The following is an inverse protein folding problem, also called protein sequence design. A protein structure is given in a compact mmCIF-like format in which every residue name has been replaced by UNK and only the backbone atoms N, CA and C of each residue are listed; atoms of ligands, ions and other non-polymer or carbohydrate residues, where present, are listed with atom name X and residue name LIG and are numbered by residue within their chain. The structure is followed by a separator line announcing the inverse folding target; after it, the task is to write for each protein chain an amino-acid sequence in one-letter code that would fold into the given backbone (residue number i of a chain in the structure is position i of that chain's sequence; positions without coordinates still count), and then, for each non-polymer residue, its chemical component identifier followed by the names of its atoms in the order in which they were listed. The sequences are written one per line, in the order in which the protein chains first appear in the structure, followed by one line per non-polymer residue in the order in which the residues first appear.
data_IF_974874235269
#
_entry.id   IF_974874235269
#
_cell.length_a   1.000
_cell.length_b   1.000
_cell.length_c   1.000
_cell.angle_alpha   90.00
_cell.angle_beta   90.00
_cell.angle_gamma   90.00
#
_symmetry.space_group_name_H-M   'P 1'
#
loop_
_entity.id
_entity.type
_entity.pdbx_description
1 polymer ?
#
# COMPACT_ATOMS: atom_id res chain seq x y z
N UNK A 1 19.65 -11.18 3.25
CA UNK A 1 19.21 -9.19 2.76
C UNK A 1 20.29 -9.42 2.01
N UNK A 2 20.18 -8.54 0.56
CA UNK A 2 21.25 -8.53 -0.14
C UNK A 2 21.81 -7.36 -0.08
N UNK A 3 22.81 -7.09 -0.74
CA UNK A 3 23.45 -5.19 -0.59
C UNK A 3 22.39 -4.74 -1.77
N UNK A 4 22.39 -3.38 -1.46
CA UNK A 4 21.70 -2.20 -2.34
C UNK A 4 21.96 -0.70 -1.67
N UNK A 5 22.05 -0.41 -3.06
CA UNK A 5 22.71 1.06 -2.81
C UNK A 5 21.54 1.99 -2.06
N UNK A 6 21.91 2.89 -1.29
CA UNK A 6 20.68 3.88 -0.17
C UNK A 6 20.88 5.58 -0.89
N UNK A 7 19.99 5.71 -1.30
CA UNK A 7 19.82 7.42 -2.04
C UNK A 7 18.64 8.15 -0.31
N UNK A 8 19.09 9.14 -0.55
CA UNK A 8 18.04 10.24 0.49
C UNK A 8 17.68 11.57 -0.56
N UNK A 9 16.78 11.35 -1.63
CA UNK A 9 16.41 12.60 -2.58
C UNK A 9 15.71 13.43 -1.51
N UNK A 10 15.60 15.09 -1.86
CA UNK A 10 15.13 16.15 -1.09
C UNK A 10 13.38 16.55 -1.55
N UNK A 11 13.33 15.99 -3.13
CA UNK A 11 12.48 16.51 -3.91
C UNK A 11 11.96 15.44 -4.73
N UNK A 12 10.68 15.38 -4.38
CA UNK A 12 9.67 14.30 -5.82
C UNK A 12 10.35 13.88 -7.03
N UNK A 13 10.81 15.40 -7.42
CA UNK A 13 11.40 14.82 -9.16
C UNK A 13 13.07 14.20 -8.62
N UNK A 14 13.74 14.65 -7.98
CA UNK A 14 14.72 13.84 -7.14
C UNK A 14 14.81 12.08 -7.70
N UNK A 15 13.28 12.09 -6.06
CA UNK A 15 13.13 10.56 -6.02
C UNK A 15 12.56 10.19 -7.25
N UNK A 16 11.82 10.31 -8.35
CA UNK A 16 11.48 9.75 -9.15
C UNK A 16 12.49 9.34 -10.27
N UNK A 17 13.59 10.59 -10.16
CA UNK A 17 14.83 10.16 -11.39
C UNK A 17 16.02 8.92 -10.52
N UNK A 18 15.10 8.60 -9.82
CA UNK A 18 16.13 7.62 -9.21
C UNK A 18 15.82 6.19 -9.24
N UNK A 19 14.45 6.21 -9.75
CA UNK A 19 13.67 4.96 -10.17
C UNK A 19 14.13 4.84 -11.61
N UNK A 20 13.57 3.05 -11.52
CA UNK A 20 14.19 2.25 -12.68
C UNK A 20 13.02 1.51 -13.49
N UNK A 21 13.02 1.37 -14.83
CA UNK A 21 12.07 1.07 -15.27
C UNK A 21 11.59 -0.46 -15.34
N UNK A 22 12.03 -1.49 -14.09
CA UNK A 22 11.33 -2.45 -13.74
C UNK A 22 11.35 -2.39 -12.21
N UNK A 23 11.12 -3.11 -11.49
CA UNK A 23 10.78 -3.28 -9.93
C UNK A 23 12.21 -3.65 -9.26
N UNK A 24 12.96 -4.43 -9.86
CA UNK A 24 14.25 -4.49 -9.49
C UNK A 24 15.34 -3.59 -9.08
N UNK A 25 14.94 -2.42 -10.24
CA UNK A 25 16.01 -1.27 -10.24
C UNK A 25 16.37 -0.79 -9.01
N UNK A 26 14.78 -0.47 -8.33
CA UNK A 26 14.69 0.72 -7.15
C UNK A 26 13.56 0.11 -6.49
N UNK A 27 13.59 0.42 -5.19
CA UNK A 27 12.47 0.34 -4.40
C UNK A 27 12.31 1.95 -3.44
N UNK A 28 10.85 2.44 -3.20
CA UNK A 28 10.84 3.15 -2.05
C UNK A 28 10.96 2.89 -0.82
N UNK A 29 11.65 3.81 -0.22
CA UNK A 29 11.52 3.57 1.06
C UNK A 29 10.62 4.45 2.63
N UNK A 30 9.57 4.39 2.48
CA UNK A 30 8.80 5.32 3.24
C UNK A 30 8.75 4.90 5.17
N UNK A 31 7.76 4.09 5.30
CA UNK A 31 7.82 3.60 6.69
C UNK A 31 8.56 2.52 6.60
N UNK A 32 9.02 1.81 5.58
CA UNK A 32 9.92 0.29 6.19
C UNK A 32 9.15 -0.99 6.39
N UNK A 33 8.01 -0.81 7.02
CA UNK A 33 7.27 -1.87 7.75
C UNK A 33 6.78 -2.93 7.21
N UNK A 34 6.75 -2.73 5.46
CA UNK A 34 6.56 -4.10 4.78
C UNK A 34 7.76 -4.35 4.06
N UNK A 35 8.34 -3.46 3.01
CA UNK A 35 9.33 -3.34 2.21
C UNK A 35 10.24 -4.28 3.12
N UNK A 36 10.95 -3.78 4.27
CA UNK A 36 12.12 -4.54 4.93
C UNK A 36 12.32 -5.78 5.39
N UNK A 37 10.55 -6.07 5.52
CA UNK A 37 10.25 -7.49 5.63
C UNK A 37 10.83 -8.71 4.54
N UNK A 38 10.28 -8.23 3.48
CA UNK A 38 10.09 -8.80 2.05
C UNK A 38 12.00 -8.77 1.94
N UNK A 39 12.39 -7.58 1.79
CA UNK A 39 13.77 -8.12 2.11
C UNK A 39 14.85 -8.88 3.13
N UNK A 40 14.77 -8.79 4.09
CA UNK A 40 14.90 -9.86 5.23
C UNK A 40 14.57 -11.41 4.67
N UNK A 41 13.79 -11.51 4.19
CA UNK A 41 13.22 -12.73 3.92
C UNK A 41 13.60 -13.19 2.32
N UNK A 42 13.99 -11.77 2.09
CA UNK A 42 14.79 -12.46 0.10
C UNK A 42 13.98 -12.31 -0.63
N UNK A 43 12.07 -12.25 -0.17
CA UNK A 43 11.17 -12.08 -1.55
C UNK A 43 11.20 -11.08 -2.44
N UNK A 44 11.63 -10.05 -1.97
CA UNK A 44 12.09 -8.45 -3.08
C UNK A 44 13.32 -8.09 -2.22
N UNK A 45 14.31 -7.91 -3.73
CA UNK A 45 15.61 -7.54 -3.59
C UNK A 45 15.99 -6.44 -4.43
N UNK A 46 15.25 -5.52 -3.79
CA UNK A 46 16.04 -3.81 -4.96
C UNK A 46 16.94 -3.73 -4.78
N UNK A 47 17.79 -3.60 -6.18
CA UNK A 47 19.54 -2.98 -6.47
C UNK A 47 19.23 -1.53 -5.81
N UNK A 48 18.27 -0.70 -5.37
CA UNK A 48 18.60 0.71 -4.23
C UNK A 48 17.29 0.73 -4.09
N UNK A 49 17.43 1.29 -2.84
CA UNK A 49 15.96 1.94 -1.60
C UNK A 49 16.57 3.67 -2.01
N UNK A 50 15.70 3.96 -2.32
CA UNK A 50 14.88 5.55 -2.44
C UNK A 50 14.08 5.93 -1.20
N UNK A 51 14.68 6.59 -0.30
CA UNK A 51 14.27 7.16 1.36
C UNK A 51 13.67 8.42 0.69
N UNK A 52 11.97 8.29 1.00
CA UNK A 52 11.10 9.17 0.67
C UNK A 52 11.01 9.86 2.28
N UNK A 53 11.36 9.75 3.22
CA UNK A 53 10.51 9.86 4.61
C UNK A 53 10.94 11.50 4.60
N UNK A 54 12.05 12.27 3.94
CA UNK A 54 12.57 13.71 4.17
C UNK A 54 11.84 14.38 3.34
N UNK A 55 11.11 14.38 2.57
CA UNK A 55 10.86 14.57 1.56
C UNK A 55 9.08 15.40 1.56
N UNK A 56 9.20 16.83 1.90
CA UNK A 56 7.97 17.89 2.42
C UNK A 56 6.90 17.88 1.93
N UNK A 57 7.18 17.68 0.54
CA UNK A 57 5.67 17.76 -0.76
C UNK A 57 5.32 16.05 -0.40
N UNK A 58 6.00 15.22 0.10
CA UNK A 58 4.83 14.03 0.65
C UNK A 58 4.06 13.91 1.61
N UNK A 59 4.46 15.17 3.11
CA UNK A 59 3.86 15.03 3.85
C UNK A 59 2.54 15.55 3.85
N UNK A 60 1.87 15.99 5.39
CA UNK A 60 0.94 16.70 6.12
C UNK A 60 -0.40 16.37 5.30
N UNK A 61 -1.29 16.84 6.24
CA UNK A 61 -2.88 16.88 5.98
C UNK A 61 -3.08 18.21 5.33
N UNK A 62 -4.23 18.69 4.63
CA UNK A 62 -4.71 20.19 4.07
C UNK A 62 -5.91 20.04 3.53
N UNK A 63 -6.70 20.89 3.40
CA UNK A 63 -7.80 21.22 2.26
C UNK A 63 -7.65 21.27 1.30
N UNK A 64 -8.32 21.08 0.18
CA UNK A 64 -7.56 21.87 -0.77
C UNK A 64 -9.41 22.07 -1.55
N UNK A 65 -9.97 22.44 -2.82
CA UNK A 65 -10.97 23.03 -3.30
C UNK A 65 -11.19 21.01 -3.80
N UNK A 66 -10.44 20.19 -4.02
CA UNK A 66 -10.65 19.13 -4.80
C UNK A 66 -11.21 17.60 -2.91
N UNK A 67 -11.16 18.74 -2.07
CA UNK A 67 -11.21 18.02 -1.01
C UNK A 67 -10.23 17.84 -0.06
N UNK A 68 -10.01 16.65 0.71
CA UNK A 68 -9.04 16.65 2.00
C UNK A 68 -7.68 16.01 0.81
N UNK A 69 -6.26 16.42 0.91
CA UNK A 69 -5.38 16.24 1.00
C UNK A 69 -4.58 15.79 1.75
N UNK A 70 -3.88 14.31 1.60
CA UNK A 70 -3.17 13.66 2.56
C UNK A 70 -1.64 13.06 1.47
N UNK A 71 -0.76 13.30 2.31
CA UNK A 71 0.76 13.27 1.49
C UNK A 71 1.18 11.91 2.05
N UNK A 72 1.64 10.96 1.11
CA UNK A 72 1.72 9.61 1.07
C UNK A 72 2.82 9.43 2.13
N UNK A 73 3.20 9.94 2.82
CA UNK A 73 4.42 10.00 3.78
C UNK A 73 3.90 9.93 5.03
N UNK A 74 2.69 10.58 5.01
CA UNK A 74 2.04 10.77 6.51
C UNK A 74 1.73 9.60 7.23
N UNK A 75 2.35 9.83 8.62
CA UNK A 75 2.02 8.01 9.27
C UNK A 75 0.42 7.82 9.44
N UNK A 76 0.27 6.69 10.26
CA UNK A 76 -1.41 6.33 10.67
C UNK A 76 -1.41 7.25 11.79
N UNK A 77 -0.64 7.55 12.16
CA UNK A 77 -0.70 7.85 13.77
C UNK A 77 -1.12 9.39 13.59
N UNK A 78 -0.03 9.77 12.27
CA UNK A 78 -0.64 11.15 11.70
C UNK A 78 -1.74 11.70 11.81
N UNK A 79 -2.14 10.16 10.96
CA UNK A 79 -3.75 10.60 9.90
C UNK A 79 -4.89 10.24 10.94
N UNK A 80 -4.79 9.26 12.01
CA UNK A 80 -5.69 9.40 13.54
C UNK A 80 -5.83 10.47 14.17
N UNK A 81 -4.74 11.25 14.54
CA UNK A 81 -4.62 12.59 15.56
C UNK A 81 -5.10 13.53 14.85
N UNK A 82 -5.39 13.60 13.50
CA UNK A 82 -5.59 14.86 12.81
C UNK A 82 -6.98 15.63 13.27
N UNK A 83 -7.43 16.40 13.53
CA UNK A 83 -8.47 16.98 13.71
C UNK A 83 -9.32 17.13 12.37
N UNK A 84 -9.25 17.35 10.99
CA UNK A 84 -9.37 17.51 10.16
C UNK A 84 -10.01 16.10 9.25
N UNK A 85 -9.21 15.15 9.52
CA UNK A 85 -9.70 13.17 9.67
C UNK A 85 -10.73 13.17 10.51
N UNK A 86 -10.91 13.53 11.78
CA UNK A 86 -11.42 13.41 12.64
C UNK A 86 -13.12 13.57 12.51
N UNK A 87 -13.16 14.74 12.23
CA UNK A 87 -13.99 15.82 11.68
C UNK A 87 -15.12 15.71 10.59
N UNK A 88 -14.22 14.94 9.36
CA UNK A 88 -15.01 14.79 8.26
C UNK A 88 -14.87 13.51 7.81
N UNK A 89 -14.28 12.45 7.91
CA UNK A 89 -13.72 11.21 7.72
C UNK A 89 -13.23 10.09 8.80
N UNK A 90 -13.92 9.62 9.46
CA UNK A 90 -13.50 9.31 10.58
C UNK A 90 -13.85 7.87 10.71
N UNK A 91 -14.41 7.51 9.81
CA UNK A 91 -13.78 6.48 9.00
C UNK A 91 -12.11 5.90 8.55
N UNK A 92 -11.64 6.55 8.14
CA UNK A 92 -10.66 6.86 7.84
C UNK A 92 -9.31 6.34 8.92
N UNK A 93 -9.69 7.50 10.53
CA UNK A 93 -9.40 7.38 11.59
C UNK A 93 -9.34 5.70 11.89
N UNK A 94 -10.60 5.50 11.92
CA UNK A 94 -10.98 4.25 12.33
C UNK A 94 -10.21 2.92 11.92
N UNK A 95 -10.33 2.82 10.21
CA UNK A 95 -9.52 1.89 9.82
C UNK A 95 -8.05 2.01 10.06
N UNK A 96 -7.33 3.21 10.08
CA UNK A 96 -6.03 3.09 10.69
C UNK A 96 -6.38 2.99 12.18
N UNK A 97 -6.77 3.00 13.29
CA UNK A 97 -6.75 2.17 13.91
C UNK A 97 -6.89 1.22 14.31
N UNK A 98 -7.63 0.32 13.12
CA UNK A 98 -7.54 -0.87 13.14
C UNK A 98 -5.65 -1.59 12.85
N UNK A 99 -5.12 -0.79 12.58
CA UNK A 99 -3.42 -1.32 12.93
C UNK A 99 -3.00 -1.07 13.73
N UNK A 100 -3.29 -2.43 15.04
CA UNK A 100 -2.88 -2.71 16.15
C UNK A 100 -1.90 -1.85 16.66
N UNK A 101 -0.50 -2.53 16.32
CA UNK A 101 0.78 -2.27 16.58
C UNK A 101 1.01 -0.90 16.57
N UNK A 102 0.97 0.27 17.98
CA UNK A 102 1.79 1.48 18.05
C UNK A 102 2.97 1.57 17.42
N UNK A 103 3.91 0.45 17.18
CA UNK A 103 5.12 1.15 16.10
C UNK A 103 4.72 1.12 14.94
N UNK A 104 3.96 0.01 14.46
CA UNK A 104 3.57 0.19 12.82
C UNK A 104 3.13 1.21 12.66
N UNK A 105 1.59 1.71 13.63
CA UNK A 105 1.17 3.09 12.92
C UNK A 105 2.31 4.41 13.11
N UNK A 106 3.14 4.39 13.80
CA UNK A 106 4.03 5.45 14.30
C UNK A 106 5.09 5.72 12.68
N UNK A 107 5.07 4.33 11.99
CA UNK A 107 6.30 4.51 11.13
C UNK A 107 5.45 4.09 9.23
N UNK A 108 4.52 3.06 9.66
CA UNK A 108 3.84 3.01 8.50
C UNK A 108 3.17 4.29 8.23
N UNK A 109 2.98 4.47 6.61
CA UNK A 109 2.81 5.94 5.81
C UNK A 109 1.02 5.58 5.31
N UNK A 110 0.39 6.59 4.86
CA UNK A 110 -0.59 6.39 4.57
C UNK A 110 -0.12 5.67 2.73
N UNK A 111 0.17 5.80 2.05
CA UNK A 111 1.27 5.65 0.53
C UNK A 111 1.78 4.28 0.46
N UNK A 112 2.65 3.74 2.14
CA UNK A 112 2.97 2.36 2.28
C UNK A 112 2.17 1.54 2.70
N UNK A 113 0.98 1.73 3.72
CA UNK A 113 -0.54 1.08 3.50
C UNK A 113 -1.09 0.57 2.13
N UNK A 114 -1.19 1.52 0.75
CA UNK A 114 -2.08 1.58 0.07
C UNK A 114 -0.54 0.21 -1.28
N UNK A 115 0.41 0.74 -0.61
CA UNK A 115 1.49 0.29 -1.87
C UNK A 115 1.68 -1.39 -1.39
N UNK A 116 1.67 -1.68 -0.29
CA UNK A 116 2.18 -2.74 0.49
C UNK A 116 1.86 -4.04 -0.43
N UNK A 117 2.55 -4.85 -0.03
CA UNK A 117 2.99 -6.02 -0.90
C UNK A 117 1.71 -7.08 0.21
N UNK A 118 0.70 -8.32 -0.80
CA UNK A 118 0.20 -9.37 -0.18
C UNK A 118 0.71 -9.73 1.09
N UNK A 119 -0.27 -10.35 1.94
CA UNK A 119 0.21 -10.98 3.44
C UNK A 119 0.04 -12.30 3.03
N UNK A 120 -0.48 -13.29 2.10
CA UNK A 120 -0.59 -14.28 1.72
C UNK A 120 1.06 -14.63 2.05
N UNK A 121 0.59 -16.02 2.85
CA UNK A 121 2.08 -16.96 3.27
C UNK A 121 2.78 -17.79 2.26
N UNK A 122 2.00 -17.76 1.37
CA UNK A 122 2.94 -18.69 0.24
C UNK A 122 3.86 -17.03 -0.57
N UNK A 123 2.97 -16.29 -0.90
CA UNK A 123 3.79 -15.02 -1.28
C UNK A 123 5.21 -14.80 -0.52
N UNK A 124 4.58 -14.43 0.44
CA UNK A 124 5.90 -14.72 1.50
C UNK A 124 7.15 -15.61 1.92
N UNK A 125 6.49 -16.64 1.61
CA UNK A 125 7.68 -17.90 1.39
C UNK A 125 8.05 -17.76 0.07
N UNK A 126 8.31 -16.68 -1.05
CA UNK A 126 8.90 -16.78 -2.38
C UNK A 126 8.28 -17.49 -3.22
N UNK A 127 6.97 -18.21 -3.11
CA UNK A 127 5.78 -18.92 -4.40
C UNK A 127 5.21 -18.31 -5.50
N UNK A 128 5.79 -16.94 -5.37
CA UNK A 128 5.48 -16.29 -6.24
C UNK A 128 4.00 -15.44 -5.56
N UNK A 129 3.62 -14.34 -6.87
CA UNK A 129 2.08 -13.49 -6.28
C UNK A 129 1.31 -14.46 -6.72
N UNK A 130 1.26 -15.34 -7.81
CA UNK A 130 0.44 -16.24 -7.85
C UNK A 130 0.69 -17.94 -6.99
N UNK A 131 1.29 -17.68 -6.37
CA UNK A 131 1.45 -18.82 -5.67
C UNK A 131 1.28 -20.45 -6.44
N UNK A 132 2.03 -20.31 -7.01
CA UNK A 132 2.07 -21.70 -8.22
C UNK A 132 2.45 -22.31 -7.43
N UNK A 133 2.32 -23.88 -8.10
CA UNK A 133 3.23 -25.33 -7.63
C UNK A 133 4.61 -24.90 -9.02
N UNK A 134 5.63 -25.33 -8.32
CA UNK A 134 6.95 -25.30 -9.25
C UNK A 134 6.73 -26.40 -10.13
N UNK A 135 6.21 -27.37 -10.01
CA UNK A 135 6.20 -29.04 -10.60
C UNK A 135 5.18 -28.63 -11.44
N UNK A 136 4.64 -27.73 -11.68
CA UNK A 136 3.41 -27.82 -12.43
C UNK A 136 2.25 -28.11 -11.99
N UNK A 137 1.92 -28.20 -10.41
CA UNK A 137 0.77 -28.57 -9.69
C UNK A 137 -0.65 -27.53 -10.28
N UNK A 138 -0.29 -26.38 -10.29
CA UNK A 138 -1.06 -25.74 -10.15
C UNK A 138 -1.42 -24.58 -9.04
N UNK A 139 -2.30 -23.97 -8.50
CA UNK A 139 -2.37 -22.98 -7.34
C UNK A 139 -2.21 -24.04 -6.36
N UNK A 140 -1.07 -23.33 -5.17
CA UNK A 140 -1.16 -23.90 -3.87
C UNK A 140 -2.06 -23.54 -2.92
N UNK A 141 -2.86 -22.25 -2.99
CA UNK A 141 -3.93 -21.45 -2.44
C UNK A 141 -4.79 -22.80 -2.10
N UNK A 142 -5.26 -23.14 -3.73
CA UNK A 142 -6.84 -23.75 -4.04
C UNK A 142 -6.08 -25.25 -3.20
N UNK A 143 -5.35 -25.88 -3.51
CA UNK A 143 -5.00 -27.24 -2.62
C UNK A 143 -4.53 -27.58 -0.96
N UNK A 144 -4.07 -26.31 -0.78
CA UNK A 144 -3.43 -26.04 0.59
C UNK A 144 -4.10 -25.02 1.41
N UNK A 145 -3.59 -24.56 2.57
CA UNK A 145 -3.91 -23.61 3.75
C UNK A 145 -4.59 -22.08 2.72
N UNK A 146 -5.89 -21.85 3.24
CA UNK A 146 -6.46 -20.38 2.23
C UNK A 146 -7.24 -20.22 3.18
N UNK A 147 -7.30 -20.50 4.40
CA UNK A 147 -8.23 -20.13 5.55
C UNK A 147 -8.50 -17.97 5.29
N UNK A 148 -7.57 -17.76 4.72
CA UNK A 148 -7.30 -16.07 4.54
C UNK A 148 -7.04 -15.54 3.59
N UNK A 149 -7.77 -16.31 2.54
CA UNK A 149 -7.63 -16.20 0.92
C UNK A 149 -9.37 -15.42 0.50
N UNK A 150 -8.63 -15.13 -0.61
CA UNK A 150 -10.40 -14.21 -1.39
C UNK A 150 -10.60 -15.55 -1.53
N UNK A 151 -12.55 -15.33 -1.49
CA UNK A 151 -13.38 -16.10 -1.10
C UNK A 151 -14.57 -15.97 -3.02
N UNK A 152 -14.43 -14.78 -3.24
CA UNK A 152 -15.34 -13.96 -4.17
C UNK A 152 -14.52 -13.92 -5.58
N UNK A 153 -13.15 -14.52 -5.50
CA UNK A 153 -12.29 -14.01 -7.06
C UNK A 153 -11.82 -15.33 -7.80
N UNK A 154 -12.58 -15.26 -8.93
CA UNK A 154 -12.31 -16.60 -9.44
C UNK A 154 -11.00 -16.65 -10.50
N UNK A 155 -9.82 -15.43 -10.65
CA UNK A 155 -8.87 -14.99 -11.21
C UNK A 155 -7.90 -15.87 -10.78
N UNK A 156 -6.30 -15.73 -11.35
CA UNK A 156 -5.37 -16.62 -10.73
C UNK A 156 -4.67 -16.20 -9.10
N UNK A 157 -4.58 -15.09 -9.33
CA UNK A 157 -4.36 -14.08 -7.44
C UNK A 157 -5.76 -14.54 -6.72
N UNK A 158 -4.98 -15.42 -5.69
CA UNK A 158 -6.27 -15.96 -4.55
C UNK A 158 -5.56 -15.17 -3.50
N UNK A 159 -4.98 -14.07 -3.13
CA UNK A 159 -4.43 -13.36 -2.31
C UNK A 159 -5.74 -11.80 -1.95
N UNK A 160 -5.88 -11.73 -0.80
CA UNK A 160 -6.80 -10.32 -0.41
C UNK A 160 -5.62 -9.24 -0.23
N UNK A 161 -6.69 -7.92 -0.59
CA UNK A 161 -5.97 -6.81 -0.51
C UNK A 161 -5.27 -6.32 1.03
N UNK A 162 -3.95 -5.76 0.99
CA UNK A 162 -3.11 -5.92 2.22
C UNK A 162 -3.68 -4.60 3.26
N UNK A 163 -4.28 -3.24 2.41
CA UNK A 163 -4.51 -2.35 2.77
C UNK A 163 -5.35 -2.10 3.93
N UNK A 164 -4.96 -1.29 5.29
CA UNK A 164 -6.67 -1.39 5.89
C UNK A 164 -7.24 -0.09 5.36
N UNK A 165 -6.67 0.48 4.72
CA UNK A 165 -6.98 1.95 4.73
C UNK A 165 -8.17 1.98 3.13
N UNK A 166 -7.47 0.74 2.25
CA UNK A 166 -8.50 0.60 1.35
C UNK A 166 -9.51 0.93 0.66
N UNK A 167 -10.61 -0.12 1.74
CA UNK A 167 -12.10 -0.31 1.99
C UNK A 167 -12.51 1.41 2.08
N UNK A 168 -11.78 1.83 3.24
CA UNK A 168 -12.67 3.37 3.40
C UNK A 168 -12.42 4.37 2.20
N UNK A 169 -11.26 4.24 2.09
CA UNK A 169 -11.02 5.56 0.77
C UNK A 169 -11.65 4.87 -0.41
N UNK A 170 -12.08 3.72 -1.00
CA UNK A 170 -13.18 2.90 -2.12
C UNK A 170 -14.66 3.60 -1.42
N UNK A 171 -14.96 3.65 -0.49
CA UNK A 171 -16.15 3.74 -0.23
C UNK A 171 -16.19 5.69 0.15
N UNK A 172 -15.48 6.59 0.36
CA UNK A 172 -15.06 7.64 0.30
C UNK A 172 -15.27 8.27 -1.13
N UNK A 173 -15.16 7.58 -2.18
CA UNK A 173 -14.61 7.68 -3.83
C UNK A 173 -13.13 8.51 -3.81
N UNK A 174 -11.98 8.27 -3.05
CA UNK A 174 -10.99 8.87 -3.01
C UNK A 174 -10.04 8.29 -4.00
N UNK A 175 -8.99 9.35 -4.90
CA UNK A 175 -8.31 9.02 -5.84
C UNK A 175 -6.72 9.19 -5.17
N UNK A 176 -5.54 8.39 -5.62
CA UNK A 176 -4.56 8.70 -5.49
C UNK A 176 -3.93 9.52 -6.81
N UNK A 177 -2.95 10.08 -6.18
CA UNK A 177 -1.67 11.07 -7.06
C UNK A 177 -0.46 10.31 -7.26
N UNK A 178 -0.18 9.47 -8.52
CA UNK A 178 0.60 9.03 -9.16
C UNK A 178 1.88 9.75 -10.04
N UNK A 179 3.22 10.05 -9.96
CA UNK A 179 3.99 11.17 -10.39
C UNK A 179 5.12 10.32 -10.97
N UNK A 180 5.34 10.30 -11.88
CA UNK A 180 7.12 10.12 -12.60
C UNK A 180 7.78 11.18 -13.14
N UNK A 181 8.81 10.85 -13.60
CA UNK A 181 9.57 11.83 -14.12
C UNK A 181 9.15 12.83 -15.41
N UNK A 182 8.09 11.83 -16.42
CA UNK A 182 7.42 12.66 -17.48
C UNK A 182 5.98 13.41 -17.29
N UNK A 183 5.44 12.53 -16.16
CA UNK A 183 3.90 12.85 -15.93
C UNK A 183 3.24 12.73 -14.60
N UNK A 184 2.31 13.17 -14.56
CA UNK A 184 1.53 12.67 -13.05
C UNK A 184 -0.09 12.25 -13.76
N UNK A 185 -0.33 11.68 -12.75
CA UNK A 185 -2.04 11.14 -13.45
C UNK A 185 -2.42 10.89 -12.24
N UNK A 186 -3.98 10.73 -12.05
CA UNK A 186 -4.80 10.58 -10.89
C UNK A 186 -5.39 9.18 -10.99
N UNK A 187 -5.85 8.60 -10.26
CA UNK A 187 -6.48 6.70 -10.35
C UNK A 187 -7.21 7.03 -9.21
N UNK A 188 -8.46 6.95 -9.40
CA UNK A 188 -9.61 6.29 -8.01
C UNK A 188 -9.18 5.04 -7.59
N UNK A 189 -9.04 5.36 -6.09
CA UNK A 189 -8.56 4.34 -5.31
C UNK A 189 -9.13 2.56 -5.56
N UNK A 190 -10.46 3.10 -5.78
CA UNK A 190 -11.46 1.80 -7.02
C UNK A 190 -10.48 0.92 -7.56
N UNK A 191 -9.63 1.49 -8.43
CA UNK A 191 -8.94 1.03 -10.01
C UNK A 191 -8.29 0.71 -9.34
N UNK A 192 -7.37 1.17 -8.50
CA UNK A 192 -5.83 1.63 -8.12
C UNK A 192 -5.40 -0.04 -7.65
N UNK A 193 -6.21 -0.86 -7.07
CA UNK A 193 -6.10 -2.46 -6.93
C UNK A 193 -6.42 -3.09 -7.87
N UNK A 194 -5.67 -3.96 -8.38
CA UNK A 194 -6.04 -5.19 -9.62
C UNK A 194 -5.50 -6.10 -9.23
N UNK A 195 -6.51 -7.10 -9.51
CA UNK A 195 -5.94 -8.42 -9.98
C UNK A 195 -4.87 -9.23 -10.84
N UNK A 196 -3.79 -9.35 -10.41
CA UNK A 196 -2.77 -9.55 -11.86
C UNK A 196 -3.42 -11.02 -12.16
N UNK A 197 -2.59 -11.68 -13.47
CA UNK A 197 -3.18 -12.59 -14.03
C UNK A 197 -2.02 -13.48 -14.19
N UNK A 198 -0.40 -12.45 -13.96
CA UNK A 198 0.79 -13.32 -14.41
C UNK A 198 1.48 -12.87 -13.25
N UNK A 199 2.78 -13.53 -13.10
CA UNK A 199 3.77 -13.41 -11.88
C UNK A 199 4.42 -11.77 -12.16
N UNK A 200 4.06 -11.06 -13.35
CA UNK A 200 5.09 -10.05 -13.76
C UNK A 200 4.33 -8.79 -13.90
N UNK A 201 2.91 -8.87 -13.30
CA UNK A 201 2.06 -8.02 -13.11
C UNK A 201 2.19 -7.47 -11.52
N UNK A 202 1.47 -6.53 -11.47
CA UNK A 202 1.36 -6.02 -9.81
C UNK A 202 -0.65 -5.96 -9.31
N UNK A 203 -0.40 -6.21 -7.81
CA UNK A 203 -1.84 -5.80 -7.80
C UNK A 203 -2.28 -4.67 -7.62
N UNK A 204 -1.67 -3.48 -7.72
CA UNK A 204 -1.74 -2.36 -7.97
C UNK A 204 -1.26 -1.49 -9.40
N UNK A 205 -1.96 -0.48 -9.72
CA UNK A 205 -1.53 0.50 -11.04
C UNK A 205 -1.10 1.15 -10.61
N UNK A 206 0.28 0.62 -10.55
CA UNK A 206 1.34 1.52 -10.41
C UNK A 206 2.44 1.17 -11.27
N UNK A 207 3.14 1.96 -11.66
CA UNK A 207 4.42 1.62 -12.56
C UNK A 207 5.87 1.76 -11.90
N UNK A 208 7.22 1.31 -12.34
CA UNK A 208 8.17 0.90 -11.36
C UNK A 208 8.71 2.08 -11.48
N UNK A 209 8.58 3.72 -12.26
CA UNK A 209 8.96 4.46 -12.68
C UNK A 209 7.87 5.70 -11.98
N UNK A 210 6.87 5.25 -11.24
CA UNK A 210 5.86 6.43 -10.43
C UNK A 210 6.09 6.12 -8.80
N UNK A 211 5.58 7.27 -8.34
CA UNK A 211 6.04 7.33 -6.80
C UNK A 211 4.11 7.51 -6.34
N UNK A 212 3.19 6.89 -5.48
CA UNK A 212 2.44 7.86 -5.25
C UNK A 212 2.73 8.41 -4.15
N UNK A 213 2.26 10.27 -4.83
CA UNK A 213 2.20 11.38 -3.95
C UNK A 213 1.71 11.78 -2.96
N UNK A 214 0.22 11.57 -3.00
CA UNK A 214 -0.93 12.25 -2.24
C UNK A 214 -1.82 11.08 -2.31
N UNK A 215 -2.95 10.61 -1.40
CA UNK A 215 -4.57 10.55 -1.56
C UNK A 215 -5.25 11.87 -1.42
N UNK A 216 -6.16 11.85 -2.40
CA UNK A 216 -6.99 13.39 -1.99
C UNK A 216 -8.92 12.69 -1.81
N UNK A 217 -9.26 12.89 -0.56
CA UNK A 217 -10.80 12.33 -0.25
C UNK A 217 -11.61 13.38 -0.94
N UNK A 218 -12.56 13.36 -1.35
CA UNK A 218 -13.54 14.29 -1.66
C UNK A 218 -14.80 14.56 -0.62
N UNK A 219 -14.66 15.98 -0.52
CA UNK A 219 -15.50 16.63 0.88
C UNK A 219 -16.83 16.59 -0.06
N UNK A 220 -17.49 15.39 0.57
CA UNK A 220 -19.09 15.27 0.27
C UNK A 220 -20.12 15.56 1.41
N UNK A 221 -19.34 15.60 2.35
CA UNK A 221 -20.96 15.91 3.67
C UNK A 221 -21.49 14.29 4.21
N UNK A 222 -20.39 13.62 3.68
CA UNK A 222 -21.63 12.11 3.76
C UNK A 222 -21.21 11.80 5.27
N UNK A 223 -21.77 11.21 6.25
CA UNK A 223 -21.58 10.57 7.35
C UNK A 223 -20.83 8.75 6.73
N UNK A 224 -19.59 8.99 7.59
CA UNK A 224 -19.03 7.25 7.20
C UNK A 224 -18.12 7.10 8.64
N UNK A 225 -18.33 5.47 8.74
CA UNK A 225 -17.64 4.84 9.60
C UNK A 225 -17.44 3.88 9.23
N UNK A 226 -16.35 3.28 9.66
CA UNK A 226 -15.69 1.52 9.64
C UNK A 226 -15.91 0.77 10.67
N UNK A 227 -15.89 -0.77 10.31
CA UNK A 227 -16.10 -1.57 10.85
C UNK A 227 -15.16 -2.86 10.52
N UNK A 228 -13.96 -3.44 11.27
CA UNK A 228 -13.76 -4.24 10.93
C UNK A 228 -14.16 -5.78 11.58
N UNK A 229 -14.28 -6.62 10.46
CA UNK A 229 -14.74 -8.34 10.44
C UNK A 229 -13.42 -9.23 11.25
N UNK A 230 -13.34 -9.21 12.38
CA UNK A 230 -11.84 -9.95 12.62
C UNK A 230 -12.58 -11.39 13.44
N UNK A 231 -11.34 -12.44 12.93
CA UNK A 231 -11.72 -13.50 13.91
C UNK A 231 -11.54 -13.72 15.59
N UNK A 232 -10.89 -12.64 15.92
CA UNK A 232 -10.12 -12.78 17.31
C UNK A 232 -10.20 -11.01 17.32
N UNK A 233 -10.20 -10.49 18.90
CA UNK A 233 -10.30 -9.50 19.00
C UNK A 233 -8.65 -8.55 18.90
N UNK A 234 -7.99 -9.17 18.92
CA UNK A 234 -6.56 -9.33 19.77
C UNK A 234 -5.63 -9.69 18.35
N UNK A 235 -4.79 -8.65 17.92
CA UNK A 235 -4.00 -8.64 16.65
C UNK A 235 -4.22 -9.22 15.24
N UNK A 236 -5.61 -9.72 15.10
CA UNK A 236 -5.54 -10.14 13.84
C UNK A 236 -6.32 -9.59 13.00
N UNK A 237 -5.59 -9.62 12.21
CA UNK A 237 -6.30 -8.59 10.65
C UNK A 237 -7.85 -9.29 10.30
N UNK A 238 -8.47 -8.19 9.67
CA UNK A 238 -9.79 -8.11 8.78
C UNK A 238 -9.94 -9.61 8.24
N UNK A 239 -10.67 -10.33 8.03
CA UNK A 239 -10.94 -10.98 6.81
C UNK A 239 -11.13 -10.80 5.59
#
# INVERSE_FOLDING_TARGET
MKNFEYASPATVKEAVALLGSNWNAAALLAGGTDLLNLMKDEVYSPARLVNIKGIKELGGISKTAAGLRIGATVTLQELIDSPLVRAEFPSLAQAARGVHSAQIRNMGTVGGDLCQRPHCWYFRQGFGLLALDRAGGGSLVEKGRNEFHAIFHDGPAKFVCASSLAPALVALGAKVKLVSSKASREVEVEKFFVAPKSELEREIDLLPDELLSEVIVPSRGLKNAHYDILQRQALDRPL
#
